data_IF_661399881905
#
_entry.id   IF_661399881905
#
_cell.length_a   1.000
_cell.length_b   1.000
_cell.length_c   1.000
_cell.angle_alpha   90.00
_cell.angle_beta   90.00
_cell.angle_gamma   90.00
#
_symmetry.space_group_name_H-M   'P 1'
#
loop_
_entity.id
_entity.type
_entity.pdbx_description
1 polymer ?
#
# COMPACT_ATOMS: atom_id res chain seq x y z
N UNK A 1 -10.56 8.20 24.04
CA UNK A 1 -9.62 7.64 23.89
C UNK A 1 -9.78 6.67 22.02
N UNK A 2 -10.27 6.05 22.34
CA UNK A 2 -10.66 5.08 20.97
C UNK A 2 -11.14 5.47 19.69
N UNK A 3 -12.09 6.79 19.45
CA UNK A 3 -12.12 7.76 18.26
C UNK A 3 -10.66 8.30 18.15
N UNK A 4 -9.83 8.83 18.83
CA UNK A 4 -8.52 9.40 18.65
C UNK A 4 -7.32 8.45 17.93
N UNK A 5 -6.93 7.10 18.37
CA UNK A 5 -6.85 6.19 17.80
C UNK A 5 -6.79 5.40 16.87
N UNK A 6 -8.10 5.31 16.06
CA UNK A 6 -8.85 5.21 14.68
C UNK A 6 -8.72 5.72 13.92
N UNK A 7 -8.07 7.35 14.59
CA UNK A 7 -8.18 8.60 13.27
C UNK A 7 -6.67 8.37 12.63
N UNK A 8 -5.53 7.95 14.30
CA UNK A 8 -4.52 8.01 13.50
C UNK A 8 -4.04 7.00 12.67
N UNK A 9 -4.80 5.72 13.02
CA UNK A 9 -4.33 4.59 12.05
C UNK A 9 -5.39 5.12 10.59
N UNK A 10 -6.33 5.54 10.59
CA UNK A 10 -6.77 6.28 9.29
C UNK A 10 -5.98 7.05 8.70
N UNK A 11 -5.16 8.17 8.93
CA UNK A 11 -4.06 8.81 8.45
C UNK A 11 -2.76 7.65 8.41
N UNK A 12 -2.36 7.15 9.24
CA UNK A 12 -1.36 5.87 8.33
C UNK A 12 -1.85 5.19 7.20
N UNK A 13 -2.72 4.82 6.92
CA UNK A 13 -3.23 4.25 6.42
C UNK A 13 -3.12 5.37 4.88
N UNK A 14 -3.83 6.10 4.80
CA UNK A 14 -3.28 7.41 3.76
C UNK A 14 -2.26 7.45 3.49
N UNK A 15 -1.24 7.61 4.82
CA UNK A 15 -0.47 8.14 3.89
C UNK A 15 0.34 6.60 3.73
N UNK A 16 0.46 5.53 4.17
CA UNK A 16 0.76 4.32 3.27
C UNK A 16 -0.14 4.37 1.96
N UNK A 17 -0.95 4.64 0.87
CA UNK A 17 -1.46 4.46 0.09
C UNK A 17 -0.89 5.83 -1.03
N UNK A 18 -0.96 6.67 -0.17
CA UNK A 18 0.22 7.82 -0.84
C UNK A 18 1.72 7.66 -1.19
N UNK A 19 2.53 6.89 -0.20
CA UNK A 19 3.81 6.25 -0.27
C UNK A 19 3.97 5.27 -1.91
N UNK A 20 2.78 4.42 -1.82
CA UNK A 20 2.72 3.46 -2.75
C UNK A 20 2.06 4.17 -3.93
N UNK A 21 1.62 4.87 -3.93
CA UNK A 21 1.16 6.09 -4.93
C UNK A 21 2.35 6.64 -5.89
N UNK A 22 3.29 7.08 -4.92
CA UNK A 22 4.54 7.78 -5.60
C UNK A 22 5.19 6.61 -6.04
N UNK A 23 5.79 5.76 -5.31
CA UNK A 23 6.24 4.18 -5.74
C UNK A 23 5.93 4.04 -7.18
N UNK A 24 4.60 4.14 -7.40
CA UNK A 24 4.00 3.75 -9.12
C UNK A 24 4.67 4.85 -9.99
N UNK A 25 3.96 5.81 -9.12
CA UNK A 25 4.95 6.73 -10.49
C UNK A 25 6.20 7.22 -10.59
N UNK A 26 6.77 6.61 -9.73
CA UNK A 26 8.10 6.88 -9.72
C UNK A 26 9.12 6.03 -10.44
N UNK A 27 8.39 4.48 -10.06
CA UNK A 27 9.33 3.57 -10.75
C UNK A 27 8.92 3.75 -12.53
N UNK A 28 8.35 4.49 -13.17
CA UNK A 28 8.16 4.95 -14.59
C UNK A 28 9.63 6.28 -14.78
N UNK A 29 10.13 6.62 -13.60
CA UNK A 29 10.84 8.08 -14.10
C UNK A 29 12.28 6.88 -13.90
N UNK A 30 13.29 6.88 -15.02
CA UNK A 30 14.10 6.24 -14.98
C UNK A 30 15.43 6.94 -13.62
N UNK A 31 15.37 8.32 -13.44
CA UNK A 31 16.18 8.41 -12.74
C UNK A 31 15.87 9.02 -11.49
N UNK A 32 14.63 9.01 -11.42
CA UNK A 32 14.27 8.52 -9.72
C UNK A 32 14.22 7.09 -9.30
N UNK A 33 14.60 5.95 -9.85
CA UNK A 33 14.66 4.33 -9.64
C UNK A 33 15.53 4.46 -8.97
N UNK A 34 16.89 5.07 -9.42
CA UNK A 34 18.07 4.63 -8.83
C UNK A 34 18.47 6.24 -8.06
N UNK A 35 17.38 6.84 -7.22
CA UNK A 35 17.98 8.05 -6.56
C UNK A 35 17.94 7.07 -4.96
N UNK A 36 18.43 7.56 -3.76
CA UNK A 36 18.16 7.24 -2.26
C UNK A 36 17.17 7.55 -2.01
N UNK A 37 16.13 8.32 -2.45
CA UNK A 37 14.58 8.63 -2.17
C UNK A 37 13.77 7.31 -3.12
N UNK A 38 13.87 7.16 -3.67
CA UNK A 38 13.22 5.26 -3.92
C UNK A 38 13.50 4.67 -3.64
N UNK A 39 15.04 4.14 -2.87
CA UNK A 39 15.24 3.19 -1.91
C UNK A 39 14.41 3.27 -0.53
N UNK A 40 14.55 4.16 -0.05
CA UNK A 40 13.93 4.88 1.36
C UNK A 40 11.78 4.34 0.69
N UNK A 41 11.56 4.79 -0.36
CA UNK A 41 10.17 4.54 -0.68
C UNK A 41 9.82 3.35 -0.18
N UNK A 42 10.65 2.31 -1.53
CA UNK A 42 11.14 0.96 -1.39
C UNK A 42 10.42 0.00 -0.18
N UNK A 43 11.75 0.61 0.65
CA UNK A 43 11.62 0.44 2.34
C UNK A 43 10.55 0.67 2.96
N UNK A 44 10.35 1.64 2.63
CA UNK A 44 8.55 1.51 3.62
C UNK A 44 7.22 1.40 3.19
N UNK A 45 7.36 0.50 1.67
CA UNK A 45 5.94 0.09 1.24
C UNK A 45 6.69 -1.33 0.78
N UNK A 46 7.61 -2.04 1.02
CA UNK A 46 7.90 -3.02 0.45
C UNK A 46 7.40 -3.88 1.51
N UNK A 47 7.48 -3.74 2.94
CA UNK A 47 6.68 -4.86 4.06
C UNK A 47 5.06 -5.13 3.87
N UNK A 48 4.92 -4.08 3.16
CA UNK A 48 3.24 -4.37 3.01
C UNK A 48 2.58 -4.90 1.39
N UNK A 49 3.71 -4.58 0.52
CA UNK A 49 3.48 -5.16 -0.80
C UNK A 49 4.39 -6.60 -0.76
N UNK A 50 5.17 -6.55 -0.35
CA UNK A 50 5.65 -8.26 -0.41
C UNK A 50 4.90 -9.16 -0.53
N UNK A 51 3.86 -9.62 0.78
CA UNK A 51 3.30 -10.52 1.53
C UNK A 51 2.02 -10.74 0.31
N UNK A 52 1.36 -9.28 -0.54
CA UNK A 52 0.64 -9.54 -1.10
C UNK A 52 1.22 -9.63 -2.74
N UNK A 53 2.45 -9.57 -3.39
CA UNK A 53 2.88 -10.29 -4.11
C UNK A 53 3.16 -11.61 -4.27
N UNK A 54 3.69 -12.44 -2.95
CA UNK A 54 3.64 -13.55 -2.32
C UNK A 54 2.56 -14.32 -2.96
N UNK A 55 1.29 -14.11 -2.39
CA UNK A 55 -0.34 -14.52 -2.05
C UNK A 55 -0.87 -14.21 -3.48
N UNK A 56 -0.38 -13.36 -4.21
CA UNK A 56 -0.81 -13.32 -6.11
C UNK A 56 0.30 -13.80 -6.77
N UNK A 57 1.24 -14.37 -6.52
CA UNK A 57 2.19 -15.99 -7.04
C UNK A 57 1.90 -16.78 -7.04
N UNK A 58 1.40 -17.13 -5.66
CA UNK A 58 1.18 -18.17 -4.90
C UNK A 58 -0.68 -18.42 -5.64
N UNK A 59 -1.79 -17.63 -5.74
CA UNK A 59 -2.69 -17.82 -7.02
C UNK A 59 -2.48 -18.02 -8.33
N UNK A 60 -1.50 -17.72 -8.62
CA UNK A 60 -1.20 -17.86 -10.12
C UNK A 60 0.00 -18.85 -10.27
N UNK A 61 0.05 -19.52 -9.65
CA UNK A 61 1.03 -20.90 -9.28
C UNK A 61 3.07 -20.60 -10.06
N UNK A 62 2.93 -19.76 -9.67
CA UNK A 62 4.28 -18.55 -9.74
C UNK A 62 4.31 -18.27 -11.46
N UNK A 63 3.26 -18.31 -12.36
CA UNK A 63 3.21 -17.54 -13.35
C UNK A 63 3.66 -16.12 -13.18
N UNK A 64 4.27 -15.69 -14.07
CA UNK A 64 5.32 -14.59 -13.81
C UNK A 64 3.74 -13.29 -14.80
N UNK A 65 3.76 -12.49 -13.93
CA UNK A 65 2.70 -11.56 -14.10
C UNK A 65 3.01 -10.33 -15.12
N UNK A 66 2.68 -9.54 -16.51
CA UNK A 66 3.28 -8.90 -16.54
C UNK A 66 3.02 -7.30 -15.93
N UNK A 67 2.05 -7.17 -15.03
CA UNK A 67 2.01 -5.67 -14.08
C UNK A 67 2.10 -6.23 -12.51
N UNK A 68 2.78 -5.35 -11.71
CA UNK A 68 2.41 -5.84 -10.35
C UNK A 68 1.29 -5.27 -9.86
N UNK A 69 0.18 -6.67 -10.01
CA UNK A 69 -1.45 -6.41 -8.86
C UNK A 69 -1.31 -5.90 -7.67
N UNK A 70 0.03 -6.17 -6.93
CA UNK A 70 0.08 -6.01 -5.80
C UNK A 70 -0.16 -4.37 -4.84
N UNK A 71 0.56 -3.25 -6.25
CA UNK A 71 -0.12 -1.99 -5.71
C UNK A 71 -1.50 -2.07 -5.78
N UNK A 72 -2.53 -2.17 -6.67
CA UNK A 72 -4.04 -2.18 -7.20
C UNK A 72 -4.26 -2.69 -5.94
N UNK A 73 -4.22 -4.61 -5.68
CA UNK A 73 -4.37 -4.99 -3.89
C UNK A 73 -3.96 -4.54 -2.93
N UNK A 74 -3.12 -4.09 -2.72
CA UNK A 74 -3.05 -2.97 -1.51
C UNK A 74 -3.99 -1.87 -1.46
N UNK A 75 -3.94 -0.81 -2.30
CA UNK A 75 -4.83 0.68 -2.51
C UNK A 75 -6.26 -0.32 -1.94
N UNK A 76 -7.16 -1.58 -2.61
CA UNK A 76 -8.33 -1.84 -2.29
C UNK A 76 -8.37 -2.25 -0.82
N UNK A 77 -7.37 -2.69 -0.48
CA UNK A 77 -7.32 -3.26 1.09
C UNK A 77 -7.36 -1.92 2.02
N UNK A 78 -6.62 -0.89 1.50
CA UNK A 78 -6.08 0.19 2.34
C UNK A 78 -7.92 0.96 2.43
N UNK A 79 -7.94 0.98 1.27
CA UNK A 79 -9.47 1.40 0.86
C UNK A 79 -10.78 1.14 2.12
N UNK A 80 -11.25 -0.57 2.01
CA UNK A 80 -11.69 -1.22 2.90
C UNK A 80 -11.73 -1.00 4.27
N UNK A 81 -10.22 -1.10 4.66
CA UNK A 81 -10.08 -0.75 5.97
C UNK A 81 -9.98 0.98 6.67
N UNK A 82 -10.09 1.43 5.68
CA UNK A 82 -10.10 2.87 5.82
C UNK A 82 -11.67 2.94 5.87
N UNK A 83 -12.92 2.50 5.04
CA UNK A 83 -14.14 2.69 5.31
C UNK A 83 -14.96 1.98 6.07
N UNK A 84 -14.00 0.42 6.82
CA UNK A 84 -14.71 -0.40 8.18
C UNK A 84 -14.24 1.17 9.19
N UNK A 85 -13.12 1.55 9.77
CA UNK A 85 -12.58 2.80 10.48
C UNK A 85 -14.06 3.32 10.47
N UNK A 86 -14.10 4.04 9.12
CA UNK A 86 -15.40 5.30 9.72
C UNK A 86 -16.88 4.91 9.86
N UNK A 87 -17.13 3.60 9.48
CA UNK A 87 -18.28 2.60 10.22
C UNK A 87 -18.18 2.66 11.41
N UNK A 88 -17.05 2.30 11.76
CA UNK A 88 -16.80 2.03 13.46
C UNK A 88 -16.85 3.78 14.00
N UNK A 89 -16.29 4.51 13.64
CA UNK A 89 -15.90 6.09 13.79
C UNK A 89 -17.31 6.48 14.08
N UNK A 90 -18.69 5.95 13.53
CA UNK A 90 -20.01 6.74 13.06
C UNK A 90 -20.55 5.80 14.34
N UNK A 91 -20.34 5.12 14.88
CA UNK A 91 -21.16 4.12 15.87
C UNK A 91 -20.87 4.00 17.09
N UNK A 92 -19.75 5.12 17.28
CA UNK A 92 -19.23 5.14 18.53
C UNK A 92 -19.29 6.80 19.48
#
# INVERSE_FOLDING_TARGET
MLKTVLTVIYYLLYALSFLVFIRVIASYFGGARFSKYYEVLVRMTEPFLAPLRNFISWLTKGKPLMFDFSFIALYIIVMILQRIILVIQASL
#
